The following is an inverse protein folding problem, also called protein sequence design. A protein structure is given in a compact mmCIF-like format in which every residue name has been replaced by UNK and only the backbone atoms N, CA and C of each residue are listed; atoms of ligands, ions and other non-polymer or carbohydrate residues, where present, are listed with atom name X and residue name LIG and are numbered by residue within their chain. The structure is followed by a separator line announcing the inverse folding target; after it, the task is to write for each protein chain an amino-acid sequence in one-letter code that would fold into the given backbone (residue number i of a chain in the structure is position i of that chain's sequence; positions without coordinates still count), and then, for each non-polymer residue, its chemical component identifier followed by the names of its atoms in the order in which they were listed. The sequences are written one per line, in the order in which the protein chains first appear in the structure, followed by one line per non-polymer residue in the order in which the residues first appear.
data_IF_271552665774
#
_entry.id   IF_271552665774
#
_cell.length_a   1.000
_cell.length_b   1.000
_cell.length_c   1.000
_cell.angle_alpha   90.00
_cell.angle_beta   90.00
_cell.angle_gamma   90.00
#
_symmetry.space_group_name_H-M   'P 1'
#
loop_
_entity.id
_entity.type
_entity.pdbx_description
1 polymer ?
#
# COMPACT_ATOMS: atom_id res chain seq x y z
N UNK A 1 24.66 26.25 14.06
CA UNK A 1 23.46 25.78 15.40
C UNK A 1 23.61 24.11 15.45
N UNK A 2 23.79 23.16 14.92
CA UNK A 2 23.90 21.55 14.87
C UNK A 2 25.62 21.86 15.76
N UNK A 3 26.46 21.84 15.88
CA UNK A 3 27.89 21.66 16.14
C UNK A 3 27.78 22.21 17.63
N UNK A 4 27.05 23.28 17.99
CA UNK A 4 27.27 23.34 19.70
C UNK A 4 26.33 22.69 20.32
N UNK A 5 24.94 22.69 19.87
CA UNK A 5 24.58 21.29 20.18
C UNK A 5 25.45 20.41 20.75
N UNK A 6 25.75 19.55 20.11
CA UNK A 6 26.93 18.40 19.97
C UNK A 6 27.94 18.70 21.15
N UNK A 7 28.00 19.88 20.91
CA UNK A 7 30.06 20.11 22.15
C UNK A 7 29.17 20.30 23.22
N UNK A 8 27.89 20.59 23.47
CA UNK A 8 27.02 20.90 24.98
C UNK A 8 26.54 19.77 25.01
N UNK A 9 26.13 18.39 24.48
CA UNK A 9 25.66 17.18 24.91
C UNK A 9 27.13 16.37 25.45
N UNK A 10 28.15 16.91 24.91
CA UNK A 10 29.35 15.82 25.37
C UNK A 10 29.37 16.07 26.76
N UNK A 11 28.89 17.28 27.37
CA UNK A 11 29.39 17.26 29.05
C UNK A 11 28.52 17.33 29.95
N UNK A 12 27.09 17.25 29.30
CA UNK A 12 25.86 16.66 30.13
C UNK A 12 25.37 15.58 29.25
N UNK A 13 25.96 14.77 28.23
CA UNK A 13 24.67 13.67 28.21
C UNK A 13 24.20 12.35 28.93
N UNK A 14 25.00 12.71 30.47
CA UNK A 14 24.64 11.59 31.44
C UNK A 14 22.92 12.31 31.90
N UNK A 15 23.15 13.82 31.91
CA UNK A 15 22.07 14.41 32.83
C UNK A 15 20.72 14.71 31.98
N UNK A 16 20.91 14.34 30.82
CA UNK A 16 19.56 15.00 29.68
C UNK A 16 18.85 13.21 29.66
N UNK A 17 17.71 13.25 30.32
CA UNK A 17 16.52 11.97 29.81
C UNK A 17 16.29 11.58 28.67
N UNK A 18 16.29 10.52 28.61
CA UNK A 18 16.80 9.64 27.18
C UNK A 18 15.59 9.80 26.19
N UNK A 19 14.14 10.32 27.05
CA UNK A 19 13.05 10.96 26.48
C UNK A 19 13.68 12.24 25.47
N UNK A 20 14.26 13.47 26.16
CA UNK A 20 14.62 14.68 25.74
C UNK A 20 15.72 14.31 24.12
N UNK A 21 16.56 13.38 24.66
CA UNK A 21 17.51 12.91 23.45
C UNK A 21 16.67 12.39 22.63
N UNK A 22 15.91 11.51 22.63
CA UNK A 22 14.96 10.77 21.29
C UNK A 22 13.96 11.60 20.77
N UNK A 23 13.34 12.02 21.22
CA UNK A 23 12.76 14.00 20.67
C UNK A 23 13.49 14.31 19.68
N UNK A 24 15.08 14.94 20.01
CA UNK A 24 15.82 15.72 19.21
C UNK A 24 16.15 14.83 18.22
N UNK A 25 16.20 14.05 18.12
CA UNK A 25 16.82 12.86 16.66
C UNK A 25 15.74 12.69 16.32
N UNK A 26 14.24 13.09 16.86
CA UNK A 26 13.03 12.62 15.58
C UNK A 26 12.85 13.55 15.46
N UNK A 27 13.45 14.93 15.86
CA UNK A 27 13.22 16.30 15.24
C UNK A 27 14.11 16.19 13.83
N UNK A 28 15.37 16.10 14.28
CA UNK A 28 16.39 16.18 13.49
C UNK A 28 16.14 14.85 11.78
N UNK A 29 15.47 14.17 12.21
CA UNK A 29 15.10 13.09 11.07
C UNK A 29 13.93 13.37 10.64
N UNK A 30 12.58 13.97 11.05
CA UNK A 30 11.62 14.46 10.40
C UNK A 30 12.09 16.11 9.50
N UNK A 31 13.14 16.31 9.49
CA UNK A 31 13.62 17.54 8.54
C UNK A 31 14.01 16.89 7.48
N UNK A 32 15.08 16.23 7.90
CA UNK A 32 15.76 15.17 6.62
C UNK A 32 15.79 13.67 7.07
N UNK A 33 15.95 12.88 6.67
CA UNK A 33 15.98 11.20 6.63
C UNK A 33 17.05 11.11 6.11
N UNK A 34 18.26 11.64 6.17
CA UNK A 34 19.80 11.68 5.41
C UNK A 34 20.43 11.30 6.64
N UNK A 35 21.24 10.44 6.48
CA UNK A 35 22.47 10.27 7.47
C UNK A 35 23.17 10.88 8.12
N UNK A 36 23.46 11.71 7.22
CA UNK A 36 23.59 12.83 7.84
C UNK A 36 23.41 13.75 8.76
N UNK A 37 22.05 13.91 9.00
CA UNK A 37 21.36 14.56 9.84
C UNK A 37 21.46 13.94 11.18
N UNK A 38 22.43 12.85 11.34
CA UNK A 38 22.26 12.15 12.59
C UNK A 38 23.59 11.80 12.81
N UNK A 39 24.51 12.38 11.83
CA UNK A 39 25.81 11.40 11.62
C UNK A 39 26.58 12.16 13.32
N UNK A 40 26.75 13.52 13.46
CA UNK A 40 27.12 14.17 14.47
C UNK A 40 26.89 13.45 15.70
N UNK A 41 25.67 13.80 15.74
CA UNK A 41 25.11 12.60 17.11
C UNK A 41 25.61 11.56 17.72
N UNK A 42 25.62 10.76 16.48
CA UNK A 42 25.57 9.12 16.75
C UNK A 42 27.94 8.72 17.06
N UNK A 43 28.27 9.95 17.03
CA UNK A 43 29.64 10.10 16.98
C UNK A 43 29.90 10.29 17.93
N UNK A 44 28.73 11.35 19.47
CA UNK A 44 29.12 11.69 20.71
C UNK A 44 29.54 11.18 21.81
N UNK A 45 28.83 9.97 21.58
CA UNK A 45 28.54 8.95 23.15
C UNK A 45 27.91 7.65 22.30
N UNK A 46 28.29 6.53 23.13
CA UNK A 46 27.34 5.09 23.07
C UNK A 46 26.17 5.43 22.77
N UNK A 47 25.84 5.98 24.37
CA UNK A 47 24.11 6.13 24.03
C UNK A 47 23.26 6.71 23.32
N UNK A 48 23.92 8.25 22.55
CA UNK A 48 23.69 8.91 21.50
C UNK A 48 23.59 8.43 20.12
N UNK A 49 24.73 7.32 19.60
CA UNK A 49 24.56 6.19 18.80
C UNK A 49 23.85 5.44 19.05
N UNK A 50 22.68 4.61 19.69
CA UNK A 50 22.31 3.92 20.39
C UNK A 50 20.67 4.23 19.45
N UNK A 51 20.21 5.99 20.52
CA UNK A 51 19.29 6.41 20.24
C UNK A 51 18.95 6.71 18.91
N UNK A 52 20.14 8.03 18.19
CA UNK A 52 20.17 7.99 16.89
C UNK A 52 20.12 6.84 16.07
N UNK A 53 20.41 5.38 15.97
CA UNK A 53 20.27 4.79 15.02
C UNK A 53 18.81 4.02 15.45
N UNK A 54 18.50 3.79 16.46
CA UNK A 54 17.53 2.92 16.79
C UNK A 54 16.10 4.15 15.84
N UNK A 55 16.49 5.56 15.80
CA UNK A 55 15.25 6.01 15.36
C UNK A 55 15.32 6.40 13.81
N UNK A 56 17.10 5.85 13.13
CA UNK A 56 17.20 6.16 12.12
C UNK A 56 16.44 5.11 10.99
N UNK A 57 17.40 3.83 11.77
CA UNK A 57 16.49 2.58 11.23
C UNK A 57 15.21 2.17 11.39
N UNK A 58 14.18 2.84 12.37
CA UNK A 58 13.20 2.62 12.51
C UNK A 58 12.56 2.38 11.11
N UNK A 59 12.55 2.95 9.83
CA UNK A 59 11.98 2.87 8.87
C UNK A 59 13.35 2.19 7.88
N UNK A 60 13.01 0.97 7.37
CA UNK A 60 14.07 0.50 6.27
C UNK A 60 13.37 0.71 5.32
N UNK A 61 14.20 0.95 4.08
CA UNK A 61 13.84 1.32 2.79
C UNK A 61 14.91 0.76 1.89
N UNK A 62 14.56 -0.92 1.39
CA UNK A 62 15.82 -1.70 0.99
C UNK A 62 15.36 -1.45 -0.54
N UNK A 63 16.55 -1.18 -1.18
CA UNK A 63 16.52 -0.73 -2.88
C UNK A 63 17.52 -1.55 -3.60
N UNK A 64 17.91 -2.52 -3.46
CA UNK A 64 18.51 -3.54 -4.36
C UNK A 64 18.78 -4.97 -3.29
N UNK A 65 19.48 -5.82 -3.83
CA UNK A 65 19.59 -7.10 -2.98
C UNK A 65 20.85 -7.02 -2.29
N UNK A 66 21.95 -5.95 -3.03
CA UNK A 66 23.44 -5.88 -2.12
C UNK A 66 23.01 -4.64 -0.91
N UNK A 67 21.91 -4.17 -1.21
CA UNK A 67 21.48 -3.22 0.00
C UNK A 67 21.06 -3.96 1.30
N UNK A 68 20.12 -5.05 0.69
CA UNK A 68 19.75 -5.90 1.80
C UNK A 68 20.63 -6.26 2.78
N UNK A 69 21.55 -7.00 1.87
CA UNK A 69 22.80 -8.30 1.86
C UNK A 69 23.55 -7.39 3.06
N UNK A 70 23.82 -6.08 3.15
CA UNK A 70 24.52 -4.73 3.59
C UNK A 70 24.18 -4.40 4.91
N UNK A 71 22.52 -4.13 4.98
CA UNK A 71 21.60 -4.01 6.16
C UNK A 71 21.49 -4.98 7.09
N UNK A 72 21.33 -6.39 6.85
CA UNK A 72 21.46 -7.82 7.24
C UNK A 72 22.83 -7.81 8.24
N UNK A 73 24.01 -6.92 7.90
CA UNK A 73 24.86 -7.29 9.06
C UNK A 73 24.78 -6.17 10.15
N UNK A 74 24.12 -5.35 9.84
CA UNK A 74 24.22 -3.77 10.80
C UNK A 74 23.53 -4.95 12.05
N UNK A 75 24.09 -4.90 13.30
CA UNK A 75 24.27 -5.24 14.38
C UNK A 75 22.99 -4.42 15.12
N UNK A 76 22.07 -5.16 15.32
CA UNK A 76 20.81 -4.20 16.04
C UNK A 76 19.49 -3.85 15.09
N UNK A 77 19.79 -3.91 13.97
CA UNK A 77 18.93 -3.21 13.01
C UNK A 77 17.63 -4.23 13.09
N UNK A 78 17.83 -5.08 13.23
CA UNK A 78 16.49 -6.29 13.28
C UNK A 78 15.81 -5.89 14.59
N UNK A 79 16.19 -5.33 15.61
CA UNK A 79 15.62 -4.78 16.55
C UNK A 79 15.09 -3.50 16.54
N UNK A 80 15.39 -2.98 15.79
CA UNK A 80 15.28 -1.26 15.53
C UNK A 80 14.17 -1.11 14.63
N UNK A 81 14.23 -1.80 13.22
CA UNK A 81 13.39 -1.66 12.12
C UNK A 81 11.76 -1.77 12.68
N UNK A 82 10.88 -0.94 12.39
CA UNK A 82 9.40 -0.97 12.59
C UNK A 82 8.74 -0.79 11.69
N UNK A 83 9.23 -0.64 10.46
CA UNK A 83 8.53 -0.34 9.33
C UNK A 83 9.32 -0.78 8.21
N UNK A 84 9.61 -1.41 6.92
CA UNK A 84 9.47 -2.18 6.39
C UNK A 84 9.39 -1.64 4.84
N UNK A 85 10.31 -1.48 3.89
CA UNK A 85 9.32 -1.38 2.33
C UNK A 85 10.55 -2.12 1.51
N UNK A 86 10.27 -2.61 1.06
CA UNK A 86 10.89 -3.44 -0.28
C UNK A 86 10.38 -4.04 -1.15
N UNK A 87 11.14 -4.32 -2.81
CA UNK A 87 10.59 -5.04 -3.77
C UNK A 87 10.87 -6.93 -3.69
N UNK A 88 9.78 -8.00 -3.62
CA UNK A 88 9.97 -9.02 -3.48
C UNK A 88 11.49 -9.60 -3.97
N UNK A 89 11.90 -9.12 -5.36
CA UNK A 89 13.41 -9.56 -6.10
C UNK A 89 14.38 -9.22 -4.76
N UNK A 90 14.24 -8.37 -4.17
CA UNK A 90 15.57 -7.55 -3.37
C UNK A 90 15.55 -8.64 -1.87
N UNK A 91 15.07 -8.83 -1.33
CA UNK A 91 14.97 -10.13 -0.07
C UNK A 91 15.28 -11.49 -0.84
N UNK A 92 15.37 -11.55 -1.99
CA UNK A 92 15.39 -13.04 -2.55
C UNK A 92 16.59 -13.90 -1.93
N UNK A 93 17.97 -13.31 -2.07
CA UNK A 93 18.95 -13.78 -1.72
C UNK A 93 19.11 -14.44 0.21
N UNK A 94 18.06 -13.81 0.80
CA UNK A 94 18.85 -13.81 1.85
C UNK A 94 16.92 -13.58 3.09
N UNK A 95 15.93 -14.41 2.31
CA UNK A 95 14.69 -14.34 2.87
C UNK A 95 14.70 -14.18 3.91
N UNK A 96 15.39 -15.71 4.96
CA UNK A 96 15.65 -15.94 6.04
C UNK A 96 15.81 -14.83 7.43
N UNK A 97 16.46 -13.56 6.73
CA UNK A 97 16.92 -12.68 7.71
C UNK A 97 15.59 -11.94 8.25
N UNK A 98 14.36 -12.03 7.33
CA UNK A 98 13.45 -11.22 7.84
C UNK A 98 12.55 -12.16 8.77
N UNK A 99 12.98 -12.89 9.43
CA UNK A 99 12.57 -13.77 10.55
C UNK A 99 13.20 -13.42 11.73
N UNK A 100 14.34 -12.05 11.66
CA UNK A 100 15.25 -11.66 12.50
C UNK A 100 13.83 -10.61 13.07
N UNK A 101 13.30 -9.90 12.33
CA UNK A 101 12.91 -8.51 12.34
C UNK A 101 11.89 -8.68 13.55
N UNK A 102 11.81 -9.13 14.56
CA UNK A 102 10.48 -9.48 15.43
C UNK A 102 9.99 -8.57 16.12
N UNK A 103 10.33 -7.18 15.91
CA UNK A 103 9.64 -6.00 16.09
C UNK A 103 9.09 -5.26 15.13
N UNK A 104 9.59 -5.90 13.85
CA UNK A 104 8.42 -5.01 12.87
C UNK A 104 6.36 -5.54 12.50
N UNK A 105 6.11 -3.70 12.35
CA UNK A 105 4.46 -3.63 12.71
C UNK A 105 4.29 -3.55 11.50
N UNK A 106 5.10 -2.64 10.83
CA UNK A 106 4.48 -1.99 9.37
C UNK A 106 5.19 -2.79 7.84
N UNK A 107 5.09 -3.43 6.89
CA UNK A 107 5.68 -4.10 6.19
C UNK A 107 5.16 -3.73 4.62
N UNK A 108 5.88 -2.95 3.76
CA UNK A 108 5.36 -2.87 2.53
C UNK A 108 6.10 -3.49 1.60
N UNK A 109 5.56 -4.32 0.61
CA UNK A 109 6.41 -5.23 -0.38
C UNK A 109 5.75 -4.86 -1.96
N UNK A 110 6.74 -4.66 -2.80
CA UNK A 110 6.41 -4.01 -4.27
C UNK A 110 6.60 -5.84 -4.77
N UNK A 111 5.62 -6.01 -5.64
CA UNK A 111 5.91 -7.12 -6.70
C UNK A 111 5.97 -6.98 -7.83
N UNK A 112 6.38 -5.34 -8.54
CA UNK A 112 6.77 -5.15 -9.71
C UNK A 112 7.28 -6.12 -11.08
N UNK A 113 8.47 -6.52 -9.91
CA UNK A 113 9.61 -7.45 -10.62
C UNK A 113 8.59 -9.40 -10.71
N UNK A 114 7.56 -9.27 -10.46
CA UNK A 114 6.63 -10.67 -10.17
C UNK A 114 5.53 -10.65 -11.24
N UNK A 115 5.26 -11.95 -11.47
CA UNK A 115 4.81 -12.40 -12.92
C UNK A 115 3.34 -13.24 -12.13
N UNK A 116 1.79 -13.38 -12.63
CA UNK A 116 1.03 -14.04 -12.32
C UNK A 116 1.31 -15.81 -12.03
N UNK A 117 1.61 -16.39 -12.36
CA UNK A 117 2.61 -17.41 -12.13
C UNK A 117 3.45 -17.57 -10.65
N UNK A 118 4.26 -16.44 -10.48
CA UNK A 118 5.37 -16.50 -9.53
C UNK A 118 4.98 -15.54 -8.51
N UNK A 119 3.58 -14.97 -8.56
CA UNK A 119 3.14 -14.76 -6.85
C UNK A 119 2.55 -15.21 -5.96
N UNK A 120 2.06 -16.54 -6.08
CA UNK A 120 1.79 -17.71 -5.32
C UNK A 120 2.99 -17.99 -4.35
N UNK A 121 3.73 -18.58 -5.18
CA UNK A 121 4.89 -19.19 -4.50
C UNK A 121 5.80 -18.21 -4.06
N UNK A 122 6.01 -17.09 -4.32
CA UNK A 122 6.61 -15.98 -3.49
C UNK A 122 6.10 -15.38 -2.40
N UNK A 123 4.69 -15.05 -2.70
CA UNK A 123 3.90 -14.99 -1.39
C UNK A 123 4.42 -15.71 -0.15
N UNK A 124 4.02 -17.50 -0.43
CA UNK A 124 4.05 -18.44 0.43
C UNK A 124 5.64 -18.42 0.83
N UNK A 125 6.51 -18.36 0.53
CA UNK A 125 8.06 -17.66 0.48
C UNK A 125 7.92 -16.70 1.94
N UNK A 126 7.62 -15.30 1.40
CA UNK A 126 7.74 -14.37 2.16
C UNK A 126 7.09 -14.43 3.35
N UNK A 127 6.09 -14.52 3.36
CA UNK A 127 4.92 -15.15 4.58
C UNK A 127 5.80 -16.01 5.42
N UNK A 128 5.41 -17.04 4.80
CA UNK A 128 6.36 -17.75 5.99
C UNK A 128 7.86 -17.62 6.70
N UNK A 129 8.75 -16.98 6.00
CA UNK A 129 9.88 -16.16 6.89
C UNK A 129 9.65 -15.35 7.60
N UNK A 130 8.41 -14.49 7.55
CA UNK A 130 7.90 -13.63 8.61
C UNK A 130 7.77 -14.01 9.93
N UNK A 131 8.35 -13.88 10.66
CA UNK A 131 7.56 -13.78 12.06
C UNK A 131 6.96 -13.00 13.14
N UNK A 132 7.36 -11.81 12.18
CA UNK A 132 6.53 -10.40 12.79
C UNK A 132 5.15 -10.44 13.10
N UNK A 133 4.75 -9.97 14.21
CA UNK A 133 3.15 -9.87 14.67
C UNK A 133 2.57 -8.58 13.71
N UNK A 134 2.80 -8.32 12.48
CA UNK A 134 2.10 -7.12 11.70
C UNK A 134 1.24 -6.61 12.01
N UNK A 135 0.89 -5.23 12.15
CA UNK A 135 -0.22 -4.77 12.12
C UNK A 135 -0.93 -4.03 11.26
N UNK A 136 0.38 -3.46 9.90
CA UNK A 136 -0.13 -3.24 8.30
C UNK A 136 0.74 -3.50 7.90
N UNK A 137 0.06 -4.14 6.28
CA UNK A 137 0.63 -5.07 5.47
C UNK A 137 -0.18 -4.00 4.20
N UNK A 138 1.39 -3.83 3.24
CA UNK A 138 0.41 -3.07 2.18
C UNK A 138 1.47 -4.17 0.76
N UNK A 139 0.94 -4.86 -0.10
CA UNK A 139 1.16 -5.49 -1.12
C UNK A 139 1.04 -4.21 -2.52
N UNK A 140 2.30 -3.76 -3.03
CA UNK A 140 2.28 -2.71 -4.33
C UNK A 140 2.11 -4.00 -5.32
N UNK A 141 1.51 -3.03 -6.51
CA UNK A 141 2.28 -3.84 -8.05
C UNK A 141 1.68 -5.69 -7.98
N UNK A 142 1.09 -6.04 -7.44
CA UNK A 142 0.14 -7.24 -7.10
C UNK A 142 0.31 -7.72 -9.40
N UNK A 143 0.44 -8.76 -9.26
CA UNK A 143 -0.67 -9.43 -10.58
C UNK A 143 -1.52 -9.50 -10.92
N UNK A 144 -2.43 -9.50 -9.14
CA UNK A 144 -3.84 -10.10 -9.25
C UNK A 144 -3.92 -9.90 -7.88
N UNK A 145 -5.40 -10.23 -7.09
CA UNK A 145 -5.57 -10.16 -5.99
C UNK A 145 -6.79 -11.09 -6.07
N UNK A 146 -6.66 -12.66 -5.54
CA UNK A 146 -7.67 -13.70 -4.86
C UNK A 146 -7.81 -14.03 -3.61
N UNK A 147 -8.75 -14.97 -3.90
CA UNK A 147 -9.37 -15.79 -2.45
C UNK A 147 -7.82 -16.42 -1.92
N UNK A 148 -6.75 -16.79 -2.96
CA UNK A 148 -6.08 -17.52 -2.06
C UNK A 148 -5.08 -16.73 -1.46
N UNK A 149 -4.55 -15.57 -1.89
CA UNK A 149 -3.62 -14.57 -1.19
C UNK A 149 -4.38 -13.84 -0.41
N UNK A 150 -5.99 -13.61 -0.24
CA UNK A 150 -6.52 -13.12 0.49
C UNK A 150 -6.60 -14.34 2.07
N UNK A 151 -6.71 -15.30 2.08
CA UNK A 151 -7.11 -16.25 2.97
C UNK A 151 -5.22 -16.56 3.57
N UNK A 152 -3.98 -16.69 2.56
CA UNK A 152 -3.02 -16.88 3.13
C UNK A 152 -2.85 -15.89 3.92
N UNK A 153 -2.68 -14.14 3.45
CA UNK A 153 -3.04 -13.32 4.35
C UNK A 153 -3.28 -13.41 5.71
N UNK A 154 -4.58 -13.39 5.70
CA UNK A 154 -5.52 -13.52 6.90
C UNK A 154 -5.18 -14.43 7.81
N UNK A 155 -4.83 -16.15 7.27
CA UNK A 155 -4.00 -16.80 8.37
C UNK A 155 -2.48 -16.53 8.87
N UNK A 156 -1.79 -15.29 8.14
CA UNK A 156 -0.58 -15.32 8.71
C UNK A 156 -0.60 -14.47 9.71
N UNK A 157 -1.48 -13.20 9.20
CA UNK A 157 -1.29 -11.94 10.05
C UNK A 157 -2.09 -11.65 10.37
N UNK A 158 -2.93 -12.39 11.81
CA UNK A 158 -4.39 -12.30 12.07
C UNK A 158 -4.67 -10.69 13.12
N UNK A 159 -3.40 -10.20 13.58
CA UNK A 159 -3.16 -8.74 14.01
C UNK A 159 -3.22 -7.74 13.16
N UNK A 160 -3.39 -7.54 12.25
CA UNK A 160 -3.69 -6.90 10.80
C UNK A 160 -4.54 -5.72 11.14
N UNK A 161 -4.78 -4.53 11.02
CA UNK A 161 -5.53 -3.62 11.51
C UNK A 161 -5.10 -2.75 10.27
N UNK A 162 -4.31 -2.87 9.42
CA UNK A 162 -4.72 -2.01 8.05
C UNK A 162 -3.83 -3.39 7.09
N UNK A 163 -5.03 -3.11 6.12
CA UNK A 163 -4.25 -4.28 4.59
C UNK A 163 -4.62 -3.02 3.50
N UNK A 164 -3.86 -3.14 2.96
CA UNK A 164 -3.37 -2.89 1.07
C UNK A 164 -3.03 -3.54 0.24
N UNK A 165 -4.02 -3.91 -0.35
CA UNK A 165 -3.71 -4.86 -2.01
C UNK A 165 -3.91 -3.80 -3.27
N UNK A 166 -3.02 -3.90 -4.25
CA UNK A 166 -2.69 -3.31 -5.17
C UNK A 166 -2.63 -3.77 -6.46
N UNK A 167 -3.27 -4.29 -8.06
CA UNK A 167 -2.69 -4.67 -8.97
C UNK A 167 -3.17 -3.79 -9.82
N UNK A 168 -3.70 -2.61 -9.53
CA UNK A 168 -4.13 -1.40 -10.79
C UNK A 168 -2.92 -0.88 -10.55
N UNK A 169 -1.80 -0.41 -9.77
CA UNK A 169 -0.88 0.29 -9.59
C UNK A 169 0.10 -0.33 -11.00
N UNK A 170 -0.01 -1.54 -11.41
CA UNK A 170 0.83 -2.05 -12.57
C UNK A 170 0.22 -1.61 -14.02
N UNK A 171 -0.87 -0.72 -13.81
CA UNK A 171 -1.41 0.11 -15.35
C UNK A 171 -0.38 1.41 -15.36
N UNK A 172 0.96 1.13 -16.79
CA UNK A 172 1.41 1.55 -17.26
C UNK A 172 0.76 3.14 -17.78
N UNK A 173 -0.01 4.24 -16.93
CA UNK A 173 -0.46 5.41 -17.64
C UNK A 173 0.31 6.27 -18.04
N UNK A 174 1.38 6.32 -17.56
CA UNK A 174 2.73 7.28 -18.15
C UNK A 174 3.28 7.76 -19.05
N UNK A 175 3.47 6.09 -19.92
CA UNK A 175 4.58 5.80 -20.78
C UNK A 175 4.12 5.60 -22.15
N UNK A 176 3.02 5.20 -22.81
CA UNK A 176 2.19 5.26 -23.95
C UNK A 176 0.67 4.35 -24.03
N UNK A 177 0.22 4.18 -25.44
CA UNK A 177 -1.01 3.32 -25.14
C UNK A 177 -0.60 1.97 -25.22
N UNK A 178 0.47 1.73 -25.63
CA UNK A 178 0.96 0.12 -26.21
C UNK A 178 1.24 -0.30 -24.83
N UNK A 179 1.71 0.19 -23.93
CA UNK A 179 2.96 0.16 -22.57
C UNK A 179 1.83 -0.03 -21.85
N UNK A 180 0.26 0.62 -22.10
CA UNK A 180 -0.59 0.58 -20.97
C UNK A 180 -1.22 -0.65 -21.11
N UNK A 181 -1.86 -0.63 -22.47
CA UNK A 181 -2.62 -1.95 -22.79
C UNK A 181 -1.81 -3.28 -22.37
N UNK A 182 -0.74 -3.86 -22.87
CA UNK A 182 0.40 -4.46 -22.37
C UNK A 182 0.26 -5.12 -20.80
N UNK A 183 0.43 -3.34 -20.42
CA UNK A 183 0.22 -3.82 -18.97
C UNK A 183 -1.08 -4.28 -18.53
N UNK A 184 -1.78 -3.77 -18.77
CA UNK A 184 -3.40 -4.01 -18.33
C UNK A 184 -3.57 -5.87 -18.87
N UNK A 185 -3.13 -6.47 -20.11
CA UNK A 185 -3.08 -8.12 -20.29
C UNK A 185 -2.13 -8.57 -19.40
N UNK A 186 -1.65 -8.14 -18.96
CA UNK A 186 -0.94 -9.17 -17.65
C UNK A 186 -0.93 -8.78 -15.84
N UNK A 187 -2.33 -7.71 -16.14
CA UNK A 187 -2.49 -7.74 -14.71
C UNK A 187 -3.92 -7.87 -14.58
N UNK A 188 -4.37 -9.01 -13.62
CA UNK A 188 -5.94 -8.91 -13.41
C UNK A 188 -6.29 -7.83 -12.38
N UNK A 189 -6.72 -6.71 -13.37
CA UNK A 189 -7.36 -5.43 -12.62
C UNK A 189 -8.71 -5.16 -12.58
N UNK A 190 -9.80 -5.93 -13.32
CA UNK A 190 -10.67 -6.09 -13.24
C UNK A 190 -11.66 -7.44 -13.22
N UNK A 191 -11.89 -7.70 -11.83
CA UNK A 191 -11.96 -9.25 -11.55
C UNK A 191 -13.33 -10.10 -12.06
N UNK A 192 -14.26 -8.98 -12.22
CA UNK A 192 -15.52 -8.91 -12.53
C UNK A 192 -15.92 -8.46 -14.45
N UNK A 193 -16.73 -9.74 -14.72
CA UNK A 193 -17.44 -11.10 -14.46
C UNK A 193 -15.83 -12.29 -14.87
N UNK A 194 -14.64 -11.41 -15.69
CA UNK A 194 -14.49 -13.07 -15.79
C UNK A 194 -13.72 -14.28 -14.98
N UNK A 195 -13.71 -13.63 -13.78
CA UNK A 195 -12.86 -14.81 -12.75
C UNK A 195 -14.07 -14.42 -11.34
N UNK A 196 -14.96 -13.95 -11.53
CA UNK A 196 -16.34 -13.57 -10.10
C UNK A 196 -17.28 -13.30 -11.37
N UNK A 197 -18.67 -14.44 -11.49
CA UNK A 197 -19.83 -14.08 -12.30
C UNK A 197 -20.54 -12.59 -12.17
N UNK A 198 -20.03 -12.45 -10.55
CA UNK A 198 -20.89 -10.90 -9.90
C UNK A 198 -20.07 -9.97 -9.18
N UNK A 199 -20.49 -8.95 -8.70
CA UNK A 199 -19.67 -8.26 -7.60
C UNK A 199 -20.14 -8.78 -6.23
N UNK A 200 -21.33 -9.13 -5.95
CA UNK A 200 -21.68 -9.89 -4.44
C UNK A 200 -20.78 -11.13 -4.26
N UNK A 201 -20.78 -11.89 -5.79
CA UNK A 201 -19.83 -13.40 -5.52
C UNK A 201 -18.67 -13.10 -5.28
N UNK A 202 -18.10 -11.65 -5.69
CA UNK A 202 -16.83 -11.31 -5.17
C UNK A 202 -16.49 -10.58 -3.92
N UNK A 203 -17.76 -9.72 -3.75
CA UNK A 203 -17.40 -9.52 -2.21
C UNK A 203 -17.34 -10.26 -1.00
N UNK A 204 -18.25 -11.13 -1.25
CA UNK A 204 -18.81 -12.41 -0.84
C UNK A 204 -17.44 -13.13 -0.32
N UNK A 205 -16.92 -13.53 -1.43
CA UNK A 205 -15.39 -14.23 -1.54
C UNK A 205 -14.17 -13.76 -0.69
N UNK A 206 -13.80 -12.08 -1.38
CA UNK A 206 -13.05 -11.63 -0.57
C UNK A 206 -13.28 -11.24 1.37
N UNK A 207 -14.60 -11.46 1.20
CA UNK A 207 -15.30 -11.07 2.85
C UNK A 207 -14.67 -12.30 3.74
N UNK A 208 -15.00 -13.69 3.15
CA UNK A 208 -14.96 -14.76 3.87
C UNK A 208 -13.64 -14.60 4.07
N UNK A 209 -12.85 -14.64 2.41
CA UNK A 209 -10.97 -15.15 2.99
C UNK A 209 -10.53 -13.89 3.99
N UNK A 210 -11.02 -13.05 4.03
CA UNK A 210 -10.60 -12.13 5.48
C UNK A 210 -11.17 -11.85 6.31
N UNK A 211 -11.99 -12.97 6.57
CA UNK A 211 -13.05 -13.08 7.95
C UNK A 211 -11.98 -13.54 9.27
N UNK A 212 -11.06 -14.17 9.25
CA UNK A 212 -10.05 -14.43 10.66
C UNK A 212 -9.30 -13.25 10.63
N UNK A 213 -9.70 -12.07 10.10
CA UNK A 213 -8.74 -10.89 10.59
C UNK A 213 -9.65 -10.00 11.26
N UNK A 214 -9.87 -10.26 12.70
CA UNK A 214 -10.91 -9.82 13.45
C UNK A 214 -10.92 -8.45 14.04
N UNK A 215 -9.07 -8.22 13.62
CA UNK A 215 -8.85 -6.61 14.73
C UNK A 215 -8.51 -5.46 12.79
N UNK A 216 -8.95 -6.34 11.72
CA UNK A 216 -8.76 -5.47 10.85
C UNK A 216 -9.84 -4.35 10.22
N UNK A 217 -9.26 -2.64 10.47
CA UNK A 217 -10.17 -1.56 10.66
C UNK A 217 -10.13 -1.17 9.53
N UNK A 218 -8.72 -0.99 8.59
CA UNK A 218 -8.61 -0.23 7.35
C UNK A 218 -8.00 -1.76 6.20
N UNK A 219 -9.35 -1.30 5.03
CA UNK A 219 -9.03 -2.47 3.86
C UNK A 219 -9.19 -1.59 2.83
N UNK A 220 -7.95 -1.58 1.97
CA UNK A 220 -8.26 -1.57 0.49
C UNK A 220 -7.57 -2.03 -0.57
N UNK A 221 -8.58 -2.85 -0.95
CA UNK A 221 -8.32 -3.40 -2.59
C UNK A 221 -8.45 -2.71 -3.98
N UNK A 222 -7.07 -2.36 -4.00
CA UNK A 222 -6.95 -1.96 -5.47
C UNK A 222 -6.79 -3.07 -6.59
N UNK A 223 -7.97 -3.44 -7.19
CA UNK A 223 -8.84 -3.60 -8.22
C UNK A 223 -10.05 -2.95 -8.49
N UNK A 224 -10.74 -2.79 -9.86
CA UNK A 224 -11.71 -1.84 -10.36
C UNK A 224 -13.22 -2.73 -10.09
N UNK A 225 -13.84 -2.62 -9.91
CA UNK A 225 -15.19 -3.38 -10.02
C UNK A 225 -16.43 -2.44 -11.43
N UNK A 226 -15.89 -2.47 -12.14
CA UNK A 226 -15.86 -2.51 -13.26
C UNK A 226 -15.77 -3.83 -14.40
N UNK A 227 -16.80 -3.80 -15.14
CA UNK A 227 -16.34 -4.60 -16.22
C UNK A 227 -15.02 -5.16 -16.79
N UNK A 228 -14.41 -6.18 -17.13
CA UNK A 228 -13.07 -6.62 -17.71
C UNK A 228 -12.91 -5.85 -18.83
N UNK A 229 -13.62 -5.82 -19.64
CA UNK A 229 -13.82 -5.05 -20.62
C UNK A 229 -13.93 -3.70 -21.02
N UNK A 230 -14.31 -3.00 -20.06
CA UNK A 230 -14.17 -1.37 -20.19
C UNK A 230 -13.13 -0.82 -20.08
N UNK A 231 -12.20 -1.63 -19.89
CA UNK A 231 -10.67 -1.17 -20.51
C UNK A 231 -9.97 -0.94 -21.89
N UNK A 232 -10.76 -2.57 -22.59
CA UNK A 232 -10.55 -2.74 -23.88
C UNK A 232 -11.27 -1.71 -25.06
N UNK A 233 -12.49 -1.92 -24.68
CA UNK A 233 -13.89 -0.92 -24.90
C UNK A 233 -13.55 0.41 -25.07
N UNK A 234 -12.23 1.07 -24.16
CA UNK A 234 -11.80 2.03 -23.79
C UNK A 234 -10.33 2.33 -25.08
N UNK A 235 -9.80 0.92 -25.18
CA UNK A 235 -8.56 1.14 -25.72
C UNK A 235 -8.94 1.27 -27.51
N UNK A 236 -10.15 -0.12 -28.01
CA UNK A 236 -10.88 0.18 -29.25
C UNK A 236 -11.11 1.62 -29.45
N UNK A 237 -12.37 2.44 -28.61
CA UNK A 237 -12.93 3.67 -28.86
C UNK A 237 -11.65 4.92 -28.98
N UNK A 238 -10.98 4.92 -28.12
CA UNK A 238 -9.68 6.20 -28.00
C UNK A 238 -8.30 6.08 -28.86
N UNK A 239 -8.22 4.95 -29.54
CA UNK A 239 -6.76 4.47 -30.13
C UNK A 239 -7.68 5.11 -31.81
N UNK A 240 -8.68 4.53 -32.00
CA UNK A 240 -9.50 5.19 -33.56
C UNK A 240 -9.26 6.36 -33.22
N UNK A 241 -10.20 7.17 -32.49
CA UNK A 241 -10.03 8.65 -32.03
C UNK A 241 -8.63 9.40 -32.29
N UNK A 242 -7.71 8.66 -31.43
CA UNK A 242 -6.90 9.61 -31.66
C UNK A 242 -5.90 9.33 -32.85
N UNK A 243 -5.32 8.47 -33.63
CA UNK A 243 -5.01 7.79 -34.88
C UNK A 243 -5.70 8.61 -36.01
N UNK A 244 -7.01 8.99 -35.63
CA UNK A 244 -7.84 9.68 -36.71
C UNK A 244 -7.40 11.46 -36.48
N UNK A 245 -7.56 11.87 -35.42
CA UNK A 245 -7.37 13.23 -35.13
C UNK A 245 -6.31 13.49 -33.97
N UNK A 246 -4.72 13.86 -34.31
CA UNK A 246 -4.20 14.26 -33.16
C UNK A 246 -4.02 15.18 -32.88
N UNK A 247 -5.14 16.72 -33.17
CA UNK A 247 -5.01 17.57 -32.97
C UNK A 247 -6.49 18.14 -31.88
N UNK A 248 -7.42 17.43 -31.74
CA UNK A 248 -8.33 17.84 -30.51
C UNK A 248 -8.36 18.01 -29.13
N UNK A 249 -7.90 19.45 -28.90
CA UNK A 249 -7.82 19.96 -27.82
C UNK A 249 -8.86 19.41 -26.44
N UNK A 250 -9.74 18.72 -26.65
CA UNK A 250 -10.57 17.97 -26.08
C UNK A 250 -9.97 16.77 -25.17
N UNK A 251 -8.79 16.25 -25.43
CA UNK A 251 -8.34 15.13 -24.75
C UNK A 251 -7.13 15.68 -23.74
N UNK A 252 -7.07 15.00 -22.60
CA UNK A 252 -6.22 14.73 -22.10
C UNK A 252 -4.31 13.88 -23.41
N UNK A 253 -3.34 14.82 -22.78
CA UNK A 253 -2.30 14.30 -23.25
C UNK A 253 -2.45 12.41 -22.97
N UNK A 254 -2.25 11.36 -24.52
CA UNK A 254 -2.76 10.27 -24.54
C UNK A 254 -1.04 9.48 -23.91
N UNK A 255 -0.87 8.73 -23.22
CA UNK A 255 -2.45 7.32 -22.70
C UNK A 255 -3.21 8.38 -21.56
N UNK A 256 -4.47 7.56 -21.58
CA UNK A 256 -5.31 8.30 -20.55
C UNK A 256 -6.01 7.26 -20.27
N UNK A 257 -6.49 6.93 -19.27
CA UNK A 257 -7.73 6.13 -18.58
C UNK A 257 -8.75 6.44 -18.77
N UNK A 258 -9.70 5.88 -18.46
CA UNK A 258 -11.29 5.52 -18.69
C UNK A 258 -11.73 6.47 -18.05
N UNK A 259 -11.16 7.47 -16.63
CA UNK A 259 -11.05 8.71 -15.92
C UNK A 259 -11.16 9.81 -16.79
N UNK A 260 -10.83 9.74 -17.53
CA UNK A 260 -10.42 10.94 -18.66
C UNK A 260 -11.32 10.94 -19.83
N UNK A 261 -12.22 9.52 -20.09
CA UNK A 261 -12.67 9.61 -21.42
C UNK A 261 -14.83 10.40 -21.02
N UNK A 262 -14.64 11.03 -21.88
CA UNK A 262 -16.46 11.27 -21.53
C UNK A 262 -17.27 10.49 -21.88
N UNK A 263 -17.02 9.24 -22.63
CA UNK A 263 -17.87 8.37 -23.09
C UNK A 263 -18.19 7.51 -22.25
N UNK A 264 -16.65 7.27 -21.62
CA UNK A 264 -17.02 5.84 -20.42
C UNK A 264 -17.46 6.34 -19.24
N UNK A 265 -17.24 7.56 -19.39
CA UNK A 265 -17.68 8.10 -17.52
C UNK A 265 -19.70 8.26 -18.19
N UNK A 266 -19.65 8.66 -18.72
CA UNK A 266 -21.10 8.46 -18.90
C UNK A 266 -21.78 7.11 -19.00
N UNK A 267 -21.19 6.63 -19.62
CA UNK A 267 -21.59 4.79 -19.95
C UNK A 267 -21.37 4.01 -18.50
N UNK A 268 -20.39 4.44 -17.82
CA UNK A 268 -20.10 2.94 -16.72
C UNK A 268 -19.74 3.71 -15.17
N UNK A 269 -19.72 5.22 -15.30
CA UNK A 269 -19.42 5.92 -13.99
C UNK A 269 -20.25 5.47 -12.82
N UNK A 270 -21.47 6.12 -13.32
CA UNK A 270 -22.36 5.40 -12.49
C UNK A 270 -23.05 3.71 -11.76
N UNK A 271 -22.86 3.18 -12.67
CA UNK A 271 -22.84 1.65 -12.66
C UNK A 271 -21.72 1.54 -11.61
N UNK A 272 -20.53 1.83 -12.04
CA UNK A 272 -19.21 1.30 -11.23
C UNK A 272 -19.39 2.03 -9.29
N UNK A 273 -20.26 3.06 -9.49
CA UNK A 273 -19.90 3.54 -8.39
C UNK A 273 -21.14 2.63 -7.55
N UNK A 274 -22.42 2.36 -7.67
CA UNK A 274 -23.07 1.53 -7.23
C UNK A 274 -22.67 0.25 -6.82
N UNK A 275 -21.56 -0.72 -8.17
CA UNK A 275 -21.40 -1.53 -7.36
C UNK A 275 -19.90 -1.38 -6.50
N UNK A 276 -19.52 -0.48 -6.40
CA UNK A 276 -18.42 -0.17 -5.36
C UNK A 276 -19.34 0.12 -3.87
N UNK A 277 -20.50 0.85 -4.07
CA UNK A 277 -21.16 0.69 -2.72
C UNK A 277 -21.44 -0.56 -2.35
N UNK A 278 -22.11 -1.30 -3.34
CA UNK A 278 -22.77 -2.69 -2.99
C UNK A 278 -21.69 -3.82 -2.20
N UNK A 279 -20.46 -3.92 -2.49
CA UNK A 279 -19.69 -4.53 -2.43
C UNK A 279 -18.73 -4.13 -1.14
N UNK A 280 -18.69 -2.88 -0.77
CA UNK A 280 -18.63 -2.25 0.15
C UNK A 280 -19.57 -2.73 1.17
N UNK A 281 -20.75 -2.42 1.45
CA UNK A 281 -21.38 -2.89 2.35
C UNK A 281 -21.87 -4.37 2.21
N UNK A 282 -21.59 -5.19 1.26
CA UNK A 282 -21.01 -6.60 1.68
C UNK A 282 -20.30 -7.37 2.53
N UNK A 283 -19.32 -6.77 2.23
CA UNK A 283 -17.53 -6.49 3.07
C UNK A 283 -17.66 -6.04 4.31
N UNK A 284 -18.64 -5.21 4.69
CA UNK A 284 -18.85 -4.57 5.83
C UNK A 284 -19.54 -5.44 6.94
N UNK A 285 -20.16 -6.04 6.24
CA UNK A 285 -21.31 -6.95 7.12
C UNK A 285 -20.91 -8.10 7.35
N UNK A 286 -19.41 -8.94 6.58
CA UNK A 286 -18.70 -9.70 6.80
C UNK A 286 -17.28 -10.05 7.62
N UNK A 287 -16.64 -7.81 8.00
CA UNK A 287 -15.83 -7.97 8.65
C UNK A 287 -16.58 -6.46 9.63
N UNK A 288 -16.19 -6.91 10.63
CA UNK A 288 -17.60 -6.47 11.49
C UNK A 288 -16.69 -5.21 12.55
N UNK A 289 -15.07 -5.24 12.12
CA UNK A 289 -14.63 -4.31 12.77
C UNK A 289 -13.83 -3.31 11.93
N UNK A 290 -14.15 -3.50 10.73
CA UNK A 290 -13.92 -2.73 9.63
C UNK A 290 -14.70 -1.42 9.40
N UNK A 291 -13.79 -0.46 9.85
CA UNK A 291 -14.03 1.15 9.45
C UNK A 291 -14.04 2.00 8.27
N UNK A 292 -13.29 1.26 7.43
CA UNK A 292 -13.41 1.66 6.28
C UNK A 292 -12.78 0.84 4.86
N UNK A 293 -13.45 1.18 3.98
CA UNK A 293 -13.35 0.11 2.84
C UNK A 293 -12.64 0.60 1.34
N UNK A 294 -11.98 0.73 0.95
CA UNK A 294 -11.61 1.12 -0.24
C UNK A 294 -11.46 0.34 -1.86
N UNK A 295 -11.79 1.03 -2.92
CA UNK A 295 -11.39 -0.07 -4.11
C UNK A 295 -10.57 1.04 -5.36
N UNK A 296 -9.99 0.89 -5.93
CA UNK A 296 -9.48 1.11 -6.84
C UNK A 296 -10.77 1.88 -7.67
N UNK A 297 -10.92 3.13 -8.58
CA UNK A 297 -11.91 3.46 -9.31
C UNK A 297 -11.24 4.18 -10.41
N UNK A 298 -11.72 3.66 -11.81
CA UNK A 298 -11.94 4.51 -12.88
C UNK A 298 -12.77 5.73 -12.90
N UNK A 299 -13.37 5.88 -11.89
CA UNK A 299 -14.50 6.74 -12.06
C UNK A 299 -14.70 7.71 -10.75
N UNK A 300 -13.91 7.96 -9.75
CA UNK A 300 -13.67 8.64 -8.83
C UNK A 300 -13.98 9.93 -9.14
N UNK A 301 -15.66 10.52 -8.56
CA UNK A 301 -16.38 11.76 -8.78
C UNK A 301 -15.35 12.17 -8.16
N UNK A 302 -15.76 13.85 -8.00
CA UNK A 302 -15.09 14.80 -7.08
C UNK A 302 -15.86 15.08 -5.53
N UNK A 303 -16.62 13.88 -5.23
CA UNK A 303 -17.36 13.65 -3.86
C UNK A 303 -16.59 14.14 -2.84
N UNK A 304 -17.04 14.52 -1.71
CA UNK A 304 -16.17 14.34 -0.18
C UNK A 304 -15.45 13.33 0.56
N UNK A 305 -14.99 12.54 -0.16
CA UNK A 305 -14.09 12.01 0.32
C UNK A 305 -12.96 10.87 -0.84
N UNK A 306 -13.23 11.35 -1.92
CA UNK A 306 -12.14 10.78 -3.00
C UNK A 306 -10.97 11.71 -2.86
N UNK A 307 -9.73 10.63 -2.87
CA UNK A 307 -8.11 11.46 -2.70
C UNK A 307 -7.92 11.24 -4.19
N UNK A 308 -7.60 12.08 -4.93
CA UNK A 308 -7.52 12.57 -6.39
C UNK A 308 -6.17 11.67 -7.02
N UNK A 309 -5.14 12.18 -5.73
CA UNK A 309 -4.09 11.30 -6.03
C UNK A 309 -3.68 9.79 -6.30
N UNK A 310 -4.57 9.09 -5.20
CA UNK A 310 -4.48 7.60 -5.14
C UNK A 310 -5.77 6.68 -6.37
N UNK A 311 -6.69 8.05 -6.74
CA UNK A 311 -7.68 7.14 -7.80
C UNK A 311 -8.40 6.19 -6.93
N UNK A 312 -8.86 6.52 -5.67
CA UNK A 312 -9.46 5.96 -4.46
C UNK A 312 -10.87 6.09 -4.23
N UNK A 313 -11.53 5.50 -4.22
CA UNK A 313 -13.07 5.58 -3.65
C UNK A 313 -13.08 5.29 -2.13
N UNK A 314 -12.88 5.52 -0.73
CA UNK A 314 -13.32 5.17 0.35
C UNK A 314 -14.72 5.17 0.87
N UNK A 315 -15.19 4.07 1.45
CA UNK A 315 -16.39 4.03 2.04
C UNK A 315 -16.32 4.45 3.66
N UNK A 316 -16.48 4.75 4.44
CA UNK A 316 -16.64 4.50 6.08
C UNK A 316 -18.16 3.73 6.57
N UNK A 317 -16.92 2.50 7.22
CA UNK A 317 -18.94 1.92 7.50
C UNK A 317 -19.62 2.56 9.19
N UNK A 318 -19.03 3.33 9.63
CA UNK A 318 -19.55 3.87 10.54
C UNK A 318 -19.74 5.48 10.59
N UNK A 319 -20.54 5.93 10.27
CA UNK A 319 -20.90 7.17 10.83
C UNK A 319 -21.61 6.64 12.16
N UNK A 320 -20.70 7.05 13.12
CA UNK A 320 -21.33 7.36 14.61
C UNK A 320 -22.32 7.63 14.67
N UNK A 321 -23.43 6.77 14.97
CA UNK A 321 -24.39 7.31 15.69
C UNK A 321 -24.62 8.38 17.00
N UNK A 322 -24.33 9.86 17.25
CA UNK A 322 -24.43 10.62 18.19
C UNK A 322 -25.77 10.45 18.73
N UNK A 323 -25.63 9.61 19.63
CA UNK A 323 -26.88 9.58 20.57
C UNK A 323 -26.91 11.02 21.32
N UNK A 324 -28.39 11.61 20.52
CA UNK A 324 -28.61 12.68 20.50
C UNK A 324 -29.27 12.48 22.23
N UNK A 325 -28.52 12.34 23.30
CA UNK A 325 -29.53 12.39 24.38
C UNK A 325 -30.87 13.29 24.48
N UNK A 326 -31.79 13.24 24.00
CA UNK A 326 -32.96 14.10 24.32
C UNK A 326 -33.25 13.85 25.83
N UNK A 327 -32.83 14.47 26.57
CA UNK A 327 -33.28 15.25 28.17
C UNK A 327 -33.92 16.63 28.01
N UNK A 328 -35.03 16.59 28.07
CA UNK A 328 -36.21 17.08 28.33
C UNK A 328 -37.27 16.80 29.18
#
# INVERSE_FOLDING_TARGET
MVFEVCRALRKDATAIPVEILDVIVTSLLSHNRRFCAIANISLVSSRLRLIAFRRYFETLEVRSPRHWDKSCRILGMFNWVRKMRVAASDVQSNMDALSSFGSLRSLEIDFSSDGLSTQKTRCSLLFKSLTADLTVLKLTSLPRIDTALLSLVASRFPSLTTLELSSTERLDKECCWLCFEESSSCTIHSPVPDVFPSIEVLANAYGRALQPLENLEYLFLGVFLSDADVLSCHFDRCASVVISSPRTGFYSSPPFGPDKCVICTAEHGAAVHERERLASGIVEKILPSLKTVGWSSHFSEHGSGADRRTKTTIFCTRTLKVKVDSTR
#
